data_IF_757205210672
#
_entry.id   IF_757205210672
#
_cell.length_a   1.000
_cell.length_b   1.000
_cell.length_c   1.000
_cell.angle_alpha   90.00
_cell.angle_beta   90.00
_cell.angle_gamma   90.00
#
_symmetry.space_group_name_H-M   'P 1'
#
loop_
_entity.id
_entity.type
_entity.pdbx_description
1 polymer ?
#
# COMPACT_ATOMS: atom_id res chain seq x y z
N UNK A 1 -59.04 -7.75 28.35
CA UNK A 1 -58.83 -7.92 27.33
C UNK A 1 -57.39 -7.46 26.75
N UNK A 2 -56.20 -7.79 27.24
CA UNK A 2 -54.60 -7.46 26.95
C UNK A 2 -54.35 -8.59 25.74
N UNK A 3 -53.67 -7.10 24.79
CA UNK A 3 -52.57 -8.18 23.56
C UNK A 3 -51.37 -7.84 23.71
N UNK A 4 -50.42 -8.89 24.37
CA UNK A 4 -49.66 -8.53 23.94
C UNK A 4 -48.69 -9.16 23.23
N UNK A 5 -47.80 -8.17 22.60
CA UNK A 5 -46.68 -8.75 21.25
C UNK A 5 -45.54 -9.44 21.27
N UNK A 6 -44.88 -10.40 20.76
CA UNK A 6 -43.60 -10.66 21.33
C UNK A 6 -42.57 -10.15 20.29
N UNK A 7 -41.65 -9.82 21.22
CA UNK A 7 -40.48 -9.21 20.43
C UNK A 7 -39.80 -10.11 19.84
N UNK A 8 -38.98 -9.82 18.97
CA UNK A 8 -38.32 -10.50 18.54
C UNK A 8 -35.89 -10.37 19.23
N UNK A 9 -35.36 -11.41 18.77
CA UNK A 9 -34.26 -10.69 19.40
C UNK A 9 -32.87 -10.38 18.40
N UNK A 10 -32.59 -8.92 18.34
CA UNK A 10 -31.60 -8.51 17.62
C UNK A 10 -29.86 -8.76 18.19
N UNK A 11 -29.53 -9.93 17.37
CA UNK A 11 -28.09 -10.28 17.76
C UNK A 11 -27.17 -9.86 16.37
N UNK A 12 -26.71 -8.50 16.33
CA UNK A 12 -25.97 -8.24 15.91
C UNK A 12 -24.60 -8.54 15.89
N UNK A 13 -23.94 -9.01 15.17
CA UNK A 13 -22.57 -9.47 15.36
C UNK A 13 -21.70 -8.64 14.16
N UNK A 14 -20.64 -8.09 14.08
CA UNK A 14 -20.29 -6.72 13.67
C UNK A 14 -19.33 -7.98 12.56
N UNK A 15 -20.06 -8.41 10.91
CA UNK A 15 -19.49 -9.18 10.17
C UNK A 15 -18.70 -8.60 9.57
N UNK A 16 -17.28 -8.38 9.73
CA UNK A 16 -16.32 -7.70 8.92
C UNK A 16 -16.18 -8.22 7.52
N UNK A 17 -17.06 -7.44 6.87
CA UNK A 17 -16.84 -7.83 5.02
C UNK A 17 -15.72 -6.97 5.06
N UNK A 18 -14.78 -7.96 4.74
CA UNK A 18 -13.92 -7.59 3.34
C UNK A 18 -14.72 -7.68 2.39
N UNK A 19 -15.28 -6.83 1.35
CA UNK A 19 -15.74 -6.59 0.11
C UNK A 19 -14.68 -6.94 -0.19
N UNK A 20 -14.73 -8.18 -1.45
CA UNK A 20 -13.90 -8.27 -2.17
C UNK A 20 -13.30 -7.16 -3.20
N UNK A 21 -11.99 -6.82 -2.74
CA UNK A 21 -11.76 -5.68 -3.57
C UNK A 21 -11.37 -6.16 -5.11
N UNK A 22 -12.38 -5.71 -5.83
CA UNK A 22 -12.63 -6.00 -7.49
C UNK A 22 -11.36 -5.22 -8.19
N UNK A 23 -10.20 -5.50 -8.85
CA UNK A 23 -9.07 -4.89 -9.64
C UNK A 23 -9.78 -5.51 -11.15
N UNK A 24 -9.73 -4.44 -11.51
CA UNK A 24 -10.39 -4.72 -13.16
C UNK A 24 -9.12 -5.44 -13.81
N UNK A 25 -8.99 -6.90 -13.84
CA UNK A 25 -7.65 -7.27 -14.29
C UNK A 25 -8.02 -7.57 -16.27
N UNK A 26 -8.25 -6.56 -16.78
CA UNK A 26 -8.17 -6.31 -18.32
C UNK A 26 -7.40 -5.34 -18.76
N UNK A 27 -7.07 -4.53 -17.99
CA UNK A 27 -5.99 -3.26 -17.78
C UNK A 27 -5.08 -3.57 -19.14
N UNK A 28 -4.37 -4.81 -18.50
CA UNK A 28 -2.92 -4.90 -18.55
C UNK A 28 -2.98 -5.82 -19.88
N UNK A 29 -4.00 -6.65 -20.03
CA UNK A 29 -4.16 -7.87 -21.25
C UNK A 29 -3.72 -7.38 -22.90
N UNK A 30 -4.13 -5.64 -22.99
CA UNK A 30 -4.20 -5.58 -24.53
C UNK A 30 -2.75 -4.66 -25.20
N UNK A 31 -1.89 -5.01 -24.07
CA UNK A 31 -0.56 -4.35 -24.68
C UNK A 31 -0.24 -4.98 -26.05
N UNK A 32 0.27 -4.36 -27.21
CA UNK A 32 1.45 -4.70 -27.82
C UNK A 32 2.35 -5.16 -27.30
N UNK A 33 2.73 -6.99 -28.14
CA UNK A 33 3.76 -7.72 -27.35
C UNK A 33 5.06 -6.59 -28.18
N UNK A 34 6.22 -6.88 -27.34
CA UNK A 34 7.39 -6.19 -27.63
C UNK A 34 8.29 -7.10 -28.10
N UNK A 35 8.52 -7.33 -29.11
CA UNK A 35 9.63 -7.93 -30.15
C UNK A 35 11.00 -8.24 -29.34
N UNK A 36 11.29 -9.12 -28.44
CA UNK A 36 12.65 -9.33 -27.84
C UNK A 36 14.07 -8.94 -28.46
N UNK A 37 14.02 -9.53 -29.73
CA UNK A 37 15.10 -9.37 -30.89
C UNK A 37 15.06 -9.18 -32.34
N UNK A 38 14.83 -8.28 -32.71
CA UNK A 38 14.40 -7.92 -34.64
C UNK A 38 15.99 -7.12 -35.11
N UNK A 39 16.27 -8.08 -36.11
CA UNK A 39 16.98 -7.13 -37.02
C UNK A 39 18.37 -6.51 -36.19
N UNK A 40 19.23 -7.28 -35.55
CA UNK A 40 20.30 -6.51 -34.45
C UNK A 40 20.03 -5.40 -33.34
N UNK A 41 18.35 -5.03 -33.34
CA UNK A 41 18.19 -4.36 -32.44
C UNK A 41 17.27 -5.54 -30.91
N UNK A 42 17.37 -4.98 -30.02
CA UNK A 42 16.63 -5.45 -28.88
C UNK A 42 16.37 -4.49 -28.08
N UNK A 43 15.11 -4.76 -27.48
CA UNK A 43 13.83 -3.54 -27.07
C UNK A 43 13.74 -3.70 -25.75
N UNK A 44 13.84 -3.35 -25.10
CA UNK A 44 13.84 -3.59 -23.55
C UNK A 44 13.07 -2.57 -22.92
N UNK A 45 12.42 -2.88 -21.88
CA UNK A 45 11.52 -1.45 -21.35
C UNK A 45 12.68 -1.54 -19.82
N UNK A 46 12.10 0.05 -19.56
CA UNK A 46 13.02 0.62 -18.63
C UNK A 46 11.96 0.99 -17.91
N UNK A 47 11.83 0.77 -16.69
CA UNK A 47 10.72 1.25 -15.77
C UNK A 47 11.04 2.72 -15.14
N UNK A 48 10.02 3.96 -15.40
CA UNK A 48 10.33 4.94 -14.66
C UNK A 48 9.70 4.31 -13.29
N UNK A 49 10.24 5.32 -11.85
CA UNK A 49 9.90 5.54 -10.97
C UNK A 49 8.23 5.85 -10.98
N UNK A 50 7.47 5.26 -9.96
CA UNK A 50 5.76 5.74 -9.72
C UNK A 50 5.29 7.18 -9.47
N UNK A 51 4.74 7.92 -9.79
CA UNK A 51 4.59 9.10 -9.62
C UNK A 51 3.90 8.96 -7.80
N UNK A 52 4.60 9.63 -7.02
CA UNK A 52 4.69 9.71 -5.54
C UNK A 52 3.70 11.47 -5.69
N UNK A 53 2.98 11.61 -4.98
CA UNK A 53 2.28 12.57 -4.12
C UNK A 53 3.22 13.10 -2.70
N UNK A 54 3.65 14.53 -2.87
CA UNK A 54 4.90 14.95 -1.67
C UNK A 54 4.15 14.54 -0.48
N UNK A 55 4.87 14.00 0.42
CA UNK A 55 5.09 14.01 2.24
C UNK A 55 4.65 14.53 2.54
N UNK A 56 3.53 15.43 2.99
CA UNK A 56 3.37 16.29 4.19
C UNK A 56 4.21 16.45 5.19
N UNK A 57 4.54 17.40 5.79
CA UNK A 57 5.24 17.77 7.16
C UNK A 57 4.44 17.18 7.53
N UNK A 58 5.57 16.33 9.14
CA UNK A 58 4.75 15.56 10.16
C UNK A 58 4.10 16.76 10.95
N UNK A 59 4.30 18.26 10.98
CA UNK A 59 3.67 19.09 11.60
C UNK A 59 2.19 19.67 10.87
N UNK A 60 2.61 19.36 9.58
CA UNK A 60 1.11 20.05 8.86
C UNK A 60 -0.32 19.78 9.22
N UNK A 61 -1.19 21.06 9.45
CA UNK A 61 -2.02 21.11 10.23
C UNK A 61 -3.62 19.44 9.77
N UNK A 62 -4.86 19.57 10.24
CA UNK A 62 -5.63 18.39 10.19
C UNK A 62 -6.01 18.44 8.39
N UNK A 63 -6.33 19.73 7.82
CA UNK A 63 -6.72 19.76 6.64
C UNK A 63 -5.75 18.85 5.36
N UNK A 64 -4.18 18.70 5.68
CA UNK A 64 -3.30 17.92 4.85
C UNK A 64 -3.33 16.47 5.38
N UNK A 65 -3.75 15.84 4.11
CA UNK A 65 -3.11 14.06 4.78
C UNK A 65 -2.35 13.98 4.69
N UNK A 66 -1.58 12.88 6.16
CA UNK A 66 -0.20 12.42 6.12
C UNK A 66 -0.10 11.33 5.40
N UNK A 67 0.42 10.97 4.06
CA UNK A 67 1.33 9.97 3.35
C UNK A 67 2.41 9.00 4.44
N UNK A 68 2.51 7.88 4.41
CA UNK A 68 3.13 6.68 4.41
C UNK A 68 3.26 5.70 3.39
N UNK A 69 4.19 6.31 2.41
CA UNK A 69 4.65 5.09 1.27
C UNK A 69 4.90 3.35 2.08
N UNK A 70 4.47 2.62 1.71
CA UNK A 70 5.09 1.12 1.88
C UNK A 70 5.50 0.55 0.48
N UNK A 71 6.98 0.05 0.94
CA UNK A 71 7.23 -0.45 -0.35
C UNK A 71 8.26 -2.29 0.16
N UNK A 72 8.51 -2.70 -1.02
CA UNK A 72 8.26 -4.57 -0.82
C UNK A 72 9.46 -4.78 0.37
N UNK A 73 10.24 -3.59 0.35
CA UNK A 73 11.48 -3.71 1.46
C UNK A 73 11.86 -3.02 2.58
N UNK A 74 10.26 -2.39 2.67
CA UNK A 74 10.03 -2.01 4.14
C UNK A 74 9.39 -2.68 5.35
N UNK A 75 10.40 -2.60 6.31
CA UNK A 75 9.77 -4.09 7.72
C UNK A 75 8.69 -3.75 8.39
N UNK A 76 7.66 -4.72 8.18
CA UNK A 76 6.44 -4.24 8.92
C UNK A 76 5.99 -3.38 9.74
N UNK A 77 7.24 -3.23 11.13
CA UNK A 77 7.35 -2.68 12.29
C UNK A 77 7.41 -1.28 12.21
N UNK A 78 8.50 -0.99 10.92
CA UNK A 78 9.13 0.10 10.94
C UNK A 78 7.92 1.16 9.96
N UNK A 79 6.87 0.09 9.79
CA UNK A 79 5.66 1.12 8.47
C UNK A 79 4.94 1.77 9.53
N UNK A 80 4.52 0.51 10.44
CA UNK A 80 3.56 0.60 11.79
C UNK A 80 3.99 1.56 12.58
N UNK A 81 5.08 1.68 13.28
CA UNK A 81 6.17 2.92 14.05
C UNK A 81 5.71 3.85 13.33
N UNK A 82 5.90 3.80 11.73
CA UNK A 82 5.95 5.50 11.29
C UNK A 82 4.52 6.27 11.93
N UNK A 83 3.61 5.00 11.03
CA UNK A 83 2.00 5.23 11.51
C UNK A 83 1.66 5.90 12.63
N UNK A 84 1.90 4.86 13.34
CA UNK A 84 1.81 5.47 15.16
C UNK A 84 2.30 6.63 15.89
N UNK A 85 4.11 6.84 14.80
CA UNK A 85 4.07 8.19 15.24
C UNK A 85 3.62 9.53 14.67
N UNK A 86 2.66 9.78 13.38
CA UNK A 86 1.56 10.57 12.89
C UNK A 86 0.55 10.63 13.73
N UNK A 87 -0.10 9.34 14.01
CA UNK A 87 -1.13 9.26 14.79
C UNK A 87 -1.11 9.89 16.33
N UNK A 88 0.18 9.69 17.34
CA UNK A 88 0.27 10.69 18.23
C UNK A 88 0.51 12.25 18.26
N UNK A 89 1.53 12.16 16.99
CA UNK A 89 1.29 13.55 16.41
C UNK A 89 0.11 14.41 16.12
N UNK A 90 -1.09 14.03 15.49
CA UNK A 90 -2.19 14.06 15.14
C UNK A 90 -2.98 14.36 16.95
N UNK A 91 -2.68 13.60 17.96
CA UNK A 91 -3.33 13.42 19.27
C UNK A 91 -3.02 14.67 19.67
N UNK A 92 -1.78 15.06 19.73
CA UNK A 92 -1.34 16.13 20.37
C UNK A 92 -1.53 17.41 19.99
N UNK A 93 -2.23 17.35 18.72
CA UNK A 93 -2.68 18.84 17.96
C UNK A 93 -3.93 18.85 18.19
N UNK A 94 -4.58 17.77 18.31
CA UNK A 94 -6.18 17.88 18.84
C UNK A 94 -6.25 18.12 20.04
N UNK A 95 -5.39 17.89 20.83
CA UNK A 95 -5.38 18.24 22.64
C UNK A 95 -4.57 19.48 22.91
N UNK A 96 -3.80 19.75 22.19
CA UNK A 96 -3.47 21.27 22.56
C UNK A 96 -4.07 21.88 23.06
N UNK A 97 -5.24 22.10 22.74
CA UNK A 97 -6.08 23.52 23.46
C UNK A 97 -6.34 22.88 25.35
N UNK A 98 -6.41 21.68 25.53
CA UNK A 98 -7.07 21.09 26.84
C UNK A 98 -5.37 21.09 27.43
N UNK A 99 -4.06 20.73 26.61
CA UNK A 99 -2.99 20.48 27.46
C UNK A 99 -2.28 21.71 27.20
N UNK A 100 -2.31 22.67 26.78
CA UNK A 100 -1.59 24.16 26.61
C UNK A 100 -2.44 24.67 27.44
N UNK A 101 -3.23 24.49 28.31
CA UNK A 101 -4.23 25.22 29.45
C UNK A 101 -2.80 25.81 30.42
N UNK A 102 -1.74 24.94 30.78
CA UNK A 102 -1.01 24.98 32.26
C UNK A 102 0.11 25.57 32.28
N UNK A 103 0.06 26.14 30.90
CA UNK A 103 0.98 27.40 30.98
C UNK A 103 1.03 29.09 31.16
N UNK A 104 -0.75 29.08 31.12
CA UNK A 104 -0.97 30.64 31.30
C UNK A 104 -1.46 30.19 32.74
N UNK A 105 -0.66 30.44 33.44
CA UNK A 105 -1.12 30.72 34.78
C UNK A 105 -1.36 31.96 35.44
N UNK A 106 -0.55 33.03 34.36
CA UNK A 106 -0.50 35.08 35.42
C UNK A 106 -1.38 35.73 34.06
N UNK A 107 -2.54 35.33 33.68
CA UNK A 107 -3.42 36.50 32.95
C UNK A 107 -4.88 35.29 32.72
N UNK A 108 -5.79 36.37 33.17
CA UNK A 108 -7.27 35.97 33.04
C UNK A 108 -7.88 34.64 34.41
N UNK A 109 -8.40 35.17 35.44
CA UNK A 109 -9.00 34.66 36.69
C UNK A 109 -10.72 34.94 36.05
N UNK A 110 -11.11 34.27 34.89
CA UNK A 110 -12.22 34.32 34.00
C UNK A 110 -13.13 33.30 33.42
N UNK A 111 -12.18 32.50 33.46
CA UNK A 111 -12.60 31.10 32.68
C UNK A 111 -13.07 29.75 33.92
N UNK A 112 -13.77 30.52 35.35
CA UNK A 112 -14.28 29.10 35.79
C UNK A 112 -15.42 28.86 35.13
N UNK A 113 -15.87 27.68 35.30
CA UNK A 113 -17.06 26.53 35.32
C UNK A 113 -17.85 26.95 33.77
N UNK A 114 -17.82 25.83 32.83
CA UNK A 114 -18.27 25.35 31.77
C UNK A 114 -18.30 24.93 31.01
N UNK A 115 -17.06 25.32 30.07
CA UNK A 115 -15.95 25.27 29.13
C UNK A 115 -15.84 24.02 28.51
N UNK A 116 -15.27 22.89 29.51
CA UNK A 116 -14.28 22.12 29.22
C UNK A 116 -14.76 20.96 28.43
N UNK A 117 -16.17 20.79 28.45
CA UNK A 117 -16.82 19.64 27.97
C UNK A 117 -16.93 19.82 26.03
N UNK A 118 -17.05 21.52 26.10
CA UNK A 118 -17.16 21.78 24.10
C UNK A 118 -16.12 21.82 23.64
N UNK A 119 -14.97 22.15 24.52
CA UNK A 119 -13.33 22.23 24.47
C UNK A 119 -13.39 20.42 23.78
N UNK A 120 -13.33 20.02 24.88
CA UNK A 120 -13.36 18.36 24.49
C UNK A 120 -13.81 17.69 23.82
N UNK A 121 -14.75 17.79 23.59
CA UNK A 121 -15.69 17.90 22.04
C UNK A 121 -15.02 17.97 20.70
N UNK A 122 -14.59 19.60 20.67
CA UNK A 122 -13.91 20.35 19.70
C UNK A 122 -12.66 19.34 19.76
N UNK A 123 -11.65 18.93 20.54
CA UNK A 123 -10.80 18.10 20.36
C UNK A 123 -10.90 16.91 19.82
N UNK A 124 -12.15 16.43 19.97
CA UNK A 124 -12.29 14.70 19.73
C UNK A 124 -12.70 15.34 18.13
N UNK A 125 -13.26 15.91 17.89
CA UNK A 125 -14.16 16.00 16.24
C UNK A 125 -12.36 16.35 16.06
N UNK A 126 -11.21 17.26 15.66
CA UNK A 126 -10.59 17.19 15.56
C UNK A 126 -9.33 16.16 15.13
N UNK A 127 -9.54 14.98 16.36
CA UNK A 127 -8.91 14.00 16.57
C UNK A 127 -8.98 12.66 15.25
N UNK A 128 -10.90 13.24 15.04
CA UNK A 128 -11.22 12.10 13.90
C UNK A 128 -11.10 12.92 12.53
N UNK A 129 -10.95 14.01 12.25
CA UNK A 129 -10.32 14.57 10.83
C UNK A 129 -8.93 14.04 10.64
N UNK A 130 -8.08 14.33 11.53
CA UNK A 130 -6.45 13.64 11.70
C UNK A 130 -6.04 11.81 11.13
N UNK A 131 -6.29 11.65 9.92
CA UNK A 131 -6.21 10.66 8.96
C UNK A 131 -4.99 10.38 8.19
N UNK A 132 -4.41 9.23 8.55
CA UNK A 132 -2.97 9.40 8.36
C UNK A 132 -3.12 7.71 6.69
N UNK A 133 -2.84 8.03 5.79
CA UNK A 133 -2.99 7.49 4.13
C UNK A 133 -1.81 6.51 4.12
N UNK A 134 -1.90 5.25 4.33
CA UNK A 134 -1.11 3.92 3.96
C UNK A 134 -1.02 3.62 2.81
N UNK A 135 -0.17 4.05 1.48
CA UNK A 135 -0.02 4.04 0.16
C UNK A 135 0.48 2.96 -0.57
N UNK A 136 0.22 1.73 -0.94
CA UNK A 136 1.45 1.00 -1.81
C UNK A 136 1.12 0.35 -3.10
N UNK A 137 1.20 -0.50 -3.65
CA UNK A 137 1.22 -1.02 -4.86
C UNK A 137 2.15 -1.90 -5.29
N UNK A 138 1.46 -2.48 -6.24
CA UNK A 138 1.94 -4.16 -5.98
C UNK A 138 2.13 -5.42 -5.02
N UNK A 139 3.44 -6.02 -5.07
CA UNK A 139 3.92 -6.71 -4.13
C UNK A 139 3.59 -5.88 -2.48
N UNK A 140 3.81 -4.93 -2.30
CA UNK A 140 3.90 -4.16 -0.90
C UNK A 140 2.68 -4.36 -0.40
N UNK A 141 1.18 -4.20 -0.94
CA UNK A 141 0.24 -4.63 -1.02
C UNK A 141 -0.10 -5.40 0.35
N UNK A 142 0.50 -6.71 0.01
CA UNK A 142 0.09 -7.46 1.36
C UNK A 142 0.47 -6.93 2.56
N UNK A 143 1.55 -6.43 2.47
CA UNK A 143 2.59 -5.87 3.80
C UNK A 143 1.37 -4.84 4.27
N UNK A 144 0.74 -3.78 3.53
CA UNK A 144 0.06 -2.54 3.60
C UNK A 144 -0.94 -3.31 4.45
N UNK A 145 -1.99 -4.46 4.21
CA UNK A 145 -3.06 -4.57 4.66
C UNK A 145 -2.60 -5.53 6.10
N UNK A 146 -1.86 -6.13 6.55
CA UNK A 146 -1.16 -6.12 7.52
C UNK A 146 -1.20 -5.50 8.56
N UNK A 147 -0.32 -4.10 8.10
CA UNK A 147 -0.24 -3.14 8.73
C UNK A 147 -1.78 -3.11 9.03
N UNK A 148 -2.68 -2.70 8.26
CA UNK A 148 -4.17 -2.31 8.66
C UNK A 148 -4.59 -3.20 9.86
N UNK A 149 -4.15 -4.79 9.86
CA UNK A 149 -4.97 -5.56 10.25
C UNK A 149 -4.62 -5.29 11.87
N UNK A 150 -3.32 -5.24 12.12
CA UNK A 150 -2.24 -4.72 13.42
C UNK A 150 -3.14 -3.48 13.74
N UNK A 151 -3.48 -2.59 13.30
CA UNK A 151 -4.13 -1.32 13.99
C UNK A 151 -5.89 -1.51 14.02
N UNK A 152 -6.40 -3.11 13.86
CA UNK A 152 -7.54 -3.38 13.45
C UNK A 152 -8.04 -4.11 14.82
N UNK A 153 -6.56 -5.13 15.34
CA UNK A 153 -6.68 -5.76 16.11
C UNK A 153 -6.22 -5.36 17.72
N UNK A 154 -6.15 -3.91 17.61
CA UNK A 154 -6.05 -3.52 18.74
C UNK A 154 -4.40 -3.76 19.51
N UNK A 155 -3.68 -4.55 19.08
CA UNK A 155 -2.27 -5.06 19.49
C UNK A 155 -1.50 -3.23 19.23
N UNK A 156 -1.96 -2.46 18.85
CA UNK A 156 -0.99 -1.11 18.48
C UNK A 156 -0.92 -0.33 19.57
N UNK A 157 -2.01 -0.05 20.17
CA UNK A 157 -1.87 0.39 21.64
C UNK A 157 -2.54 -0.17 22.99
N UNK A 158 -0.99 -0.19 23.63
CA UNK A 158 -0.62 -0.69 24.72
C UNK A 158 -1.57 0.14 26.41
N UNK A 159 -2.46 0.89 25.37
CA UNK A 159 -3.53 1.92 26.25
C UNK A 159 -5.08 1.60 25.85
N UNK A 160 -5.50 0.92 25.33
CA UNK A 160 -6.94 0.50 25.14
C UNK A 160 -7.66 1.93 24.09
N UNK A 161 -6.80 2.50 22.87
CA UNK A 161 -7.15 3.37 21.94
C UNK A 161 -7.33 2.65 21.03
N UNK A 162 -8.71 2.74 20.17
CA UNK A 162 -9.42 1.63 19.16
C UNK A 162 -9.10 2.70 17.79
N UNK A 163 -8.64 1.69 17.11
CA UNK A 163 -8.44 2.67 15.44
C UNK A 163 -9.44 2.09 14.72
N UNK A 164 -9.49 3.46 13.81
CA UNK A 164 -10.78 3.26 12.60
C UNK A 164 -9.78 3.26 11.38
N UNK A 165 -10.37 1.57 10.98
CA UNK A 165 -9.17 1.55 9.28
C UNK A 165 -10.04 1.63 7.95
N UNK A 166 -10.34 2.20 7.18
CA UNK A 166 -10.76 2.22 5.96
C UNK A 166 -10.08 1.99 4.91
N UNK A 167 -10.07 1.16 4.17
CA UNK A 167 -9.15 0.48 2.67
C UNK A 167 -10.00 0.91 1.44
N UNK A 168 -9.51 1.63 0.83
CA UNK A 168 -9.63 1.91 -0.78
C UNK A 168 -8.57 1.26 -1.85
N UNK A 169 -9.07 0.60 -2.79
CA UNK A 169 -8.32 -0.04 -3.65
C UNK A 169 -8.43 1.17 -4.96
N UNK A 170 -7.43 1.56 -6.03
CA UNK A 170 -7.35 2.06 -7.04
C UNK A 170 -5.74 1.29 -8.39
N UNK A 171 -6.27 2.28 -8.93
CA UNK A 171 -5.07 2.08 -9.96
C UNK A 171 -4.12 3.08 -10.02
N UNK A 172 -3.22 3.31 -10.82
CA UNK A 172 -2.03 3.72 -11.16
C UNK A 172 -1.70 3.93 -12.61
N UNK A 173 -1.81 4.75 -13.36
CA UNK A 173 -1.04 4.93 -14.30
C UNK A 173 0.20 5.41 -14.39
N UNK A 174 1.19 4.17 -15.16
CA UNK A 174 2.68 4.42 -14.75
C UNK A 174 3.46 3.99 -16.39
N UNK A 175 3.97 4.99 -17.05
CA UNK A 175 4.89 5.27 -18.03
C UNK A 175 6.12 5.14 -17.92
N UNK A 176 6.53 3.76 -18.80
CA UNK A 176 7.59 2.99 -18.73
C UNK A 176 8.18 3.43 -20.01
N UNK A 177 9.40 3.61 -20.17
CA UNK A 177 10.39 3.72 -21.69
C UNK A 177 10.74 2.62 -22.31
N UNK A 178 10.43 2.85 -23.99
CA UNK A 178 11.25 1.60 -24.81
C UNK A 178 12.52 1.81 -24.89
N UNK A 179 13.48 1.37 -24.87
CA UNK A 179 14.86 1.63 -25.06
C UNK A 179 15.31 0.24 -25.92
N UNK A 180 15.90 0.98 -27.45
CA UNK A 180 16.63 -0.17 -28.50
C UNK A 180 18.20 0.15 -28.07
N UNK A 181 18.36 -1.34 -27.40
CA UNK A 181 19.77 -1.92 -27.14
C UNK A 181 19.97 -2.40 -28.95
N UNK A 182 21.20 -1.64 -29.47
CA UNK A 182 21.84 -2.04 -30.56
C UNK A 182 22.64 -3.52 -30.24
N UNK A 183 22.17 -4.64 -30.64
CA UNK A 183 23.36 -5.69 -31.11
C UNK A 183 24.48 -5.85 -31.15
N UNK A 184 25.30 -5.10 -30.36
CA UNK A 184 27.38 -5.33 -31.73
C UNK A 184 27.01 -6.86 -31.45
N UNK A 185 27.26 -7.51 -32.81
CA UNK A 185 27.66 -8.55 -32.98
C UNK A 185 28.57 -9.30 -32.39
N UNK A 186 28.21 -9.78 -31.37
CA UNK A 186 29.20 -11.02 -30.56
C UNK A 186 28.68 -12.24 -31.13
N UNK A 187 28.94 -12.67 -32.02
CA UNK A 187 29.25 -13.79 -32.97
C UNK A 187 29.47 -15.00 -32.14
N UNK A 188 28.54 -16.16 -31.81
CA UNK A 188 28.21 -17.72 -31.50
C UNK A 188 27.96 -17.59 -30.09
N UNK A 189 26.56 -17.77 -29.63
CA UNK A 189 26.88 -18.58 -28.48
C UNK A 189 25.14 -19.10 -28.09
N UNK A 190 24.46 -18.65 -29.07
CA UNK A 190 22.87 -18.98 -28.88
C UNK A 190 22.33 -19.97 -29.65
N UNK A 191 22.56 -20.90 -30.33
CA UNK A 191 22.27 -22.63 -31.03
C UNK A 191 22.41 -23.30 -30.01
N UNK A 192 22.60 -23.81 -29.40
CA UNK A 192 22.91 -24.76 -28.03
C UNK A 192 21.98 -25.26 -26.83
N UNK A 193 20.80 -23.88 -26.35
CA UNK A 193 20.15 -23.91 -25.26
C UNK A 193 18.65 -24.64 -25.39
N UNK A 194 18.36 -25.63 -26.55
CA UNK A 194 17.01 -26.10 -26.90
C UNK A 194 17.00 -27.33 -26.75
N UNK A 195 17.88 -27.91 -26.29
CA UNK A 195 18.18 -29.39 -25.90
C UNK A 195 18.58 -29.84 -25.05
N UNK A 196 17.49 -30.18 -24.19
CA UNK A 196 18.34 -30.90 -22.96
C UNK A 196 16.91 -31.03 -21.82
N UNK A 197 16.32 -32.12 -22.09
CA UNK A 197 15.44 -32.26 -20.83
C UNK A 197 15.42 -33.80 -21.16
N UNK A 198 15.57 -35.04 -21.32
CA UNK A 198 15.50 -36.31 -21.78
C UNK A 198 16.71 -37.15 -20.57
N UNK A 199 16.05 -37.70 -19.46
CA UNK A 199 16.93 -38.23 -18.46
C UNK A 199 17.28 -39.93 -18.75
N UNK A 200 19.24 -40.08 -18.51
CA UNK A 200 19.41 -41.21 -18.00
C UNK A 200 19.38 -42.34 -18.98
N UNK A 201 20.43 -42.93 -19.71
CA UNK A 201 20.96 -43.34 -19.17
C UNK A 201 22.56 -44.17 -20.24
N UNK A 202 23.33 -44.59 -19.19
CA UNK A 202 24.84 -44.76 -19.39
C UNK A 202 25.20 -45.86 -20.20
N UNK A 203 26.18 -45.14 -21.67
CA UNK A 203 27.46 -45.80 -21.78
C UNK A 203 28.46 -45.08 -22.45
N UNK A 204 29.50 -44.97 -22.44
CA UNK A 204 30.70 -43.65 -23.56
C UNK A 204 31.71 -44.75 -24.18
N UNK A 205 31.67 -44.68 -25.36
CA UNK A 205 32.82 -45.56 -25.87
C UNK A 205 32.96 -45.22 -27.58
N UNK A 206 33.74 -44.44 -27.78
CA UNK A 206 34.63 -44.55 -29.19
C UNK A 206 33.95 -44.52 -30.71
N UNK A 207 34.06 -42.84 -31.17
CA UNK A 207 35.10 -42.29 -32.21
C UNK A 207 34.54 -41.57 -33.39
N UNK A 208 35.54 -40.79 -33.75
CA UNK A 208 35.66 -40.10 -34.88
C UNK A 208 34.60 -39.85 -36.27
N UNK A 209 34.91 -38.26 -36.39
CA UNK A 209 35.26 -37.70 -37.92
C UNK A 209 33.83 -37.45 -38.51
N UNK A 210 33.58 -36.07 -38.41
CA UNK A 210 32.87 -35.37 -40.04
C UNK A 210 31.63 -35.98 -40.57
N UNK A 211 30.63 -35.54 -40.23
CA UNK A 211 29.81 -35.34 -41.43
C UNK A 211 28.75 -34.42 -40.89
N UNK A 212 28.45 -32.82 -41.64
CA UNK A 212 27.49 -32.09 -41.39
C UNK A 212 26.80 -32.50 -42.37
N UNK A 213 26.48 -33.51 -42.37
CA UNK A 213 24.99 -34.00 -43.19
C UNK A 213 23.49 -33.04 -42.45
N UNK A 214 23.12 -32.26 -43.59
CA UNK A 214 22.00 -31.21 -43.25
C UNK A 214 20.75 -32.17 -42.26
N UNK A 215 20.58 -32.09 -41.17
CA UNK A 215 19.30 -33.16 -40.76
C UNK A 215 17.81 -32.34 -41.18
N UNK A 216 17.51 -33.06 -42.77
CA UNK A 216 16.69 -32.73 -43.10
C UNK A 216 15.32 -32.46 -42.20
N UNK A 217 15.14 -31.16 -41.50
CA UNK A 217 13.76 -30.77 -40.81
C UNK A 217 12.77 -31.55 -41.18
N UNK A 218 12.08 -32.55 -40.11
CA UNK A 218 10.76 -33.04 -40.28
C UNK A 218 9.67 -31.73 -41.35
N UNK A 219 8.57 -32.26 -41.53
CA UNK A 219 7.53 -31.64 -42.47
C UNK A 219 6.71 -30.32 -41.42
N UNK A 220 6.68 -31.06 -40.34
CA UNK A 220 5.98 -30.98 -38.68
C UNK A 220 6.86 -29.69 -38.30
N UNK A 221 8.63 -29.54 -38.28
CA UNK A 221 9.38 -28.64 -37.80
C UNK A 221 9.29 -27.36 -38.64
N UNK A 222 9.10 -27.69 -39.98
CA UNK A 222 9.45 -26.60 -41.50
C UNK A 222 7.89 -25.90 -40.98
N UNK A 223 7.07 -26.65 -40.66
CA UNK A 223 5.54 -25.46 -40.68
C UNK A 223 5.47 -25.06 -39.20
N UNK A 224 5.94 -25.57 -38.28
CA UNK A 224 6.04 -24.91 -37.20
C UNK A 224 6.91 -23.36 -37.20
N UNK A 225 7.97 -23.82 -37.85
CA UNK A 225 8.98 -22.55 -38.14
C UNK A 225 8.59 -21.33 -38.65
N UNK A 226 7.90 -21.86 -39.81
CA UNK A 226 6.89 -20.81 -40.85
C UNK A 226 6.00 -20.09 -40.25
N UNK A 227 5.08 -20.89 -39.41
CA UNK A 227 4.42 -20.05 -38.37
C UNK A 227 4.47 -19.21 -37.03
N UNK A 228 5.80 -19.61 -36.57
CA UNK A 228 6.26 -18.69 -35.88
C UNK A 228 6.97 -17.22 -36.29
N UNK A 229 7.48 -17.84 -37.46
CA UNK A 229 8.07 -16.55 -38.11
C UNK A 229 6.77 -15.26 -38.48
N UNK A 230 5.86 -16.01 -39.41
CA UNK A 230 4.70 -14.95 -39.66
C UNK A 230 3.92 -14.10 -38.40
N UNK A 231 4.07 -15.09 -37.26
CA UNK A 231 3.12 -14.42 -35.77
C UNK A 231 4.34 -13.09 -35.81
N UNK A 232 5.87 -13.45 -35.50
CA UNK A 232 6.95 -12.68 -35.10
C UNK A 232 6.99 -11.45 -36.76
N UNK A 233 6.92 -11.52 -37.24
CA UNK A 233 6.40 -10.66 -38.43
C UNK A 233 5.27 -10.20 -38.02
N UNK A 234 3.96 -10.68 -38.25
CA UNK A 234 2.60 -9.83 -37.86
C UNK A 234 2.83 -8.49 -36.30
N UNK A 235 3.93 -9.31 -35.29
CA UNK A 235 4.02 -8.65 -34.15
C UNK A 235 4.85 -7.31 -34.38
N UNK A 236 6.02 -7.65 -35.19
CA UNK A 236 6.87 -6.63 -35.53
C UNK A 236 6.07 -5.47 -36.41
N UNK A 237 5.38 -5.88 -37.08
CA UNK A 237 4.52 -4.92 -38.01
C UNK A 237 3.37 -3.84 -36.87
N UNK A 238 2.95 -5.00 -35.89
CA UNK A 238 2.03 -4.48 -34.87
C UNK A 238 2.71 -3.29 -34.76
N UNK A 239 3.53 -3.34 -33.95
CA UNK A 239 4.68 -2.55 -33.15
C UNK A 239 5.19 -1.36 -33.41
N UNK A 240 5.39 -1.02 -34.53
CA UNK A 240 5.88 -0.17 -35.35
C UNK A 240 4.28 0.84 -36.11
N UNK A 241 4.67 1.94 -36.16
CA UNK A 241 3.91 2.53 -36.63
C UNK A 241 3.98 2.66 -38.13
N UNK A 242 3.14 3.51 -38.62
CA UNK A 242 2.95 3.53 -40.08
C UNK A 242 4.38 4.35 -40.70
N UNK A 243 4.68 5.41 -40.02
CA UNK A 243 6.04 5.36 -40.38
C UNK A 243 7.62 4.78 -40.10
N UNK A 244 7.02 3.30 -39.35
CA UNK A 244 8.30 2.70 -39.64
C UNK A 244 8.89 2.98 -37.98
N UNK A 245 8.78 3.61 -36.83
CA UNK A 245 9.32 4.23 -35.74
C UNK A 245 8.65 3.57 -35.06
N UNK A 246 9.72 3.15 -33.96
CA UNK A 246 9.33 2.43 -32.85
C UNK A 246 8.30 3.35 -31.08
N UNK A 247 7.16 2.93 -30.64
CA UNK A 247 6.55 4.10 -29.62
C UNK A 247 7.92 3.76 -28.59
N UNK A 248 8.12 5.12 -28.16
CA UNK A 248 8.99 5.61 -27.12
C UNK A 248 8.57 5.36 -26.01
N UNK A 249 7.56 5.23 -25.52
CA UNK A 249 6.95 4.77 -24.32
C UNK A 249 5.79 3.65 -24.22
N UNK A 250 5.64 3.17 -23.34
CA UNK A 250 4.19 2.38 -23.24
C UNK A 250 3.91 2.65 -21.53
N UNK A 251 2.65 2.79 -21.19
CA UNK A 251 1.79 3.28 -20.00
C UNK A 251 1.22 1.24 -19.43
N UNK A 252 1.35 1.28 -18.37
CA UNK A 252 0.88 0.65 -17.90
C UNK A 252 -0.16 0.83 -16.33
N UNK A 253 -1.20 -0.07 -16.26
CA UNK A 253 -1.63 -0.23 -15.01
C UNK A 253 -0.70 -0.64 -13.62
N UNK A 254 -1.23 -0.60 -12.48
CA UNK A 254 -0.36 -0.44 -11.67
C UNK A 254 -1.49 -0.50 -10.26
N UNK A 255 -1.83 -2.07 -9.99
CA UNK A 255 -2.73 -2.08 -8.57
C UNK A 255 -2.40 -0.87 -7.21
N UNK A 256 -2.88 -0.48 -6.85
CA UNK A 256 -3.10 0.18 -5.45
C UNK A 256 -3.45 -0.13 -4.50
N UNK A 257 -3.50 0.35 -3.35
CA UNK A 257 -4.45 -0.01 -2.13
C UNK A 257 -3.62 1.71 -1.34
N UNK A 258 -5.06 2.21 -0.84
CA UNK A 258 -5.15 3.70 0.61
C UNK A 258 -5.85 2.69 1.33
N UNK A 259 -4.77 2.43 2.40
CA UNK A 259 -5.65 2.44 3.84
C UNK A 259 -5.70 3.69 4.35
N UNK A 260 -6.81 3.89 4.96
CA UNK A 260 -7.30 5.58 5.96
C UNK A 260 -6.92 4.95 7.08
N UNK A 261 -6.48 5.33 8.16
CA UNK A 261 -6.36 4.85 9.41
C UNK A 261 -6.22 6.50 10.28
N UNK A 262 -7.07 5.87 11.39
CA UNK A 262 -7.55 6.75 12.20
C UNK A 262 -8.38 7.12 13.77
N UNK A 263 -8.09 7.71 14.39
CA UNK A 263 -8.13 7.20 16.01
C UNK A 263 -9.82 7.62 15.77
N UNK A 264 -10.15 6.41 16.63
CA UNK A 264 -11.69 6.52 17.25
C UNK A 264 -11.93 7.18 17.74
N UNK A 265 -13.38 7.86 18.05
CA UNK A 265 -13.72 9.06 19.28
C UNK A 265 -13.90 7.73 20.05
N UNK A 266 -13.35 7.47 21.17
CA UNK A 266 -13.45 6.68 22.40
C UNK A 266 -14.53 7.86 22.88
N UNK A 267 -15.79 7.63 23.11
CA UNK A 267 -17.13 8.46 23.93
C UNK A 267 -16.19 8.22 25.48
N UNK A 268 -15.21 6.84 25.80
CA UNK A 268 -14.93 6.73 27.45
C UNK A 268 -13.31 7.91 27.38
N UNK A 269 -14.14 8.96 28.34
CA UNK A 269 -12.85 9.64 28.87
C UNK A 269 -12.10 8.48 29.30
N UNK A 270 -10.68 8.61 29.02
CA UNK A 270 -9.63 7.56 29.29
C UNK A 270 -9.60 7.45 31.12
N UNK A 271 -9.33 6.32 31.75
CA UNK A 271 -9.94 6.33 32.96
C UNK A 271 -8.67 6.96 34.14
N UNK A 272 -7.62 6.75 33.81
CA UNK A 272 -6.46 7.83 33.64
C UNK A 272 -6.81 9.60 33.87
N UNK A 273 -7.74 9.96 32.84
CA UNK A 273 -7.95 11.22 33.14
C UNK A 273 -8.93 11.65 34.80
N UNK A 274 -9.86 10.75 34.62
CA UNK A 274 -10.56 10.49 36.05
C UNK A 274 -9.89 9.94 37.27
N UNK A 275 -8.99 9.11 37.32
CA UNK A 275 -7.73 8.87 38.45
C UNK A 275 -7.19 10.31 38.66
N UNK A 276 -6.73 10.94 37.67
CA UNK A 276 -5.78 12.12 38.27
C UNK A 276 -6.21 13.13 38.52
N UNK A 277 -7.80 13.45 38.21
CA UNK A 277 -8.67 14.32 38.53
C UNK A 277 -9.46 14.17 40.18
N UNK A 278 -9.41 13.16 40.12
CA UNK A 278 -9.85 12.07 41.80
C UNK A 278 -9.01 12.27 43.26
N UNK A 279 -7.70 12.03 42.34
CA UNK A 279 -6.54 12.14 42.59
C UNK A 279 -5.72 13.25 42.96
N UNK A 280 -6.18 14.43 42.61
CA UNK A 280 -6.04 15.72 42.83
C UNK A 280 -6.81 16.98 43.61
N UNK A 281 -8.18 16.28 43.13
CA UNK A 281 -9.22 16.31 44.08
C UNK A 281 -9.65 16.22 46.07
N UNK A 282 -8.85 15.03 45.80
CA UNK A 282 -8.84 14.37 47.36
C UNK A 282 -7.38 14.89 47.88
N UNK A 283 -6.24 15.43 47.73
CA UNK A 283 -5.06 16.36 47.71
C UNK A 283 -5.57 17.60 48.00
N UNK A 284 -6.09 18.54 47.20
CA UNK A 284 -6.81 19.63 47.87
C UNK A 284 -7.74 19.61 49.05
N UNK A 285 -8.75 18.59 48.80
CA UNK A 285 -9.77 18.28 50.35
C UNK A 285 -8.65 18.26 51.53
N UNK A 286 -7.32 16.90 51.79
CA UNK A 286 -6.44 17.27 52.59
C UNK A 286 -5.90 18.57 53.30
N UNK A 287 -5.59 19.47 52.09
CA UNK A 287 -4.94 20.78 52.23
C UNK A 287 -5.45 21.64 53.09
N UNK A 288 -6.96 21.54 52.83
CA UNK A 288 -8.34 22.31 53.56
C UNK A 288 -8.50 22.12 54.73
N UNK A 289 -8.67 20.59 54.89
CA UNK A 289 -8.84 20.37 56.32
C UNK A 289 -7.82 20.18 57.53
N UNK A 290 -6.24 20.35 57.18
CA UNK A 290 -5.14 20.96 57.89
C UNK A 290 -5.05 22.52 57.85
N UNK A 291 -5.77 23.60 57.36
CA UNK A 291 -5.51 24.93 57.35
C UNK A 291 -6.36 25.33 58.06
N UNK A 292 -7.69 24.50 58.91
CA UNK A 292 -8.72 25.13 59.74
C UNK A 292 -8.64 24.49 60.78
N UNK A 293 -7.30 23.49 61.40
CA UNK A 293 -7.16 23.27 62.55
C UNK A 293 -5.80 24.23 63.03
#
# INVERSE_FOLDING_TARGET
MTTTTPAAPSSTTPKTTLSTLTFEKNSNTKFLHIPSNIKNKKYRIEKRPIPRTPVASPYAGARVPKIVYVGTKTPFMSAVKRVEKLLRLAERRAMGPVIGSRRSYNNNQTAGRGKGGEVLEKCQRRLGEDKVLVKATGRAIERALSVGRWFEEGKGGGGGIEYEVVVRTGSVCVVDDIVEEELQDDEKKEEEKDVSMTNTDENPEMSSEEKREGKEESKHQRRRRRRRERIREQRLKAFRDEDGETPESRTRWVNMVEIAISMKKSVAIPQYFVFVLICIERRIHIMQEEYMK
#
